data_IF_135317001929
#
_entry.id   IF_135317001929
#
_cell.length_a   1.000
_cell.length_b   1.000
_cell.length_c   1.000
_cell.angle_alpha   90.00
_cell.angle_beta   90.00
_cell.angle_gamma   90.00
#
_symmetry.space_group_name_H-M   'P 1'
#
loop_
_entity.id
_entity.type
_entity.pdbx_description
1 polymer ?
#
# COMPACT_ATOMS: atom_id res chain seq x y z
N UNK A 1 46.54 34.21 87.75
CA UNK A 1 46.51 33.16 85.97
C UNK A 1 45.67 34.38 84.95
N UNK A 2 46.28 34.60 84.23
CA UNK A 2 46.42 34.83 82.87
C UNK A 2 44.88 34.78 81.95
N UNK A 3 45.24 35.96 80.85
CA UNK A 3 45.61 36.56 80.03
C UNK A 3 44.79 37.28 79.25
N UNK A 4 45.08 38.46 78.05
CA UNK A 4 44.65 39.30 77.65
C UNK A 4 44.38 38.63 76.28
N UNK A 5 43.41 39.47 75.31
CA UNK A 5 43.22 39.59 73.96
C UNK A 5 41.73 40.37 73.29
N UNK A 6 42.04 41.20 73.36
CA UNK A 6 42.19 42.04 72.05
C UNK A 6 41.27 41.67 70.21
N UNK A 7 40.51 42.55 70.00
CA UNK A 7 40.17 43.49 68.55
C UNK A 7 40.64 42.73 67.49
N UNK A 8 39.47 42.73 66.19
CA UNK A 8 39.58 43.26 65.29
C UNK A 8 38.11 42.66 63.96
N UNK A 9 37.44 42.48 63.78
CA UNK A 9 36.94 43.72 62.47
C UNK A 9 36.87 42.66 61.18
N UNK A 10 35.70 42.26 60.68
CA UNK A 10 35.77 41.70 59.67
C UNK A 10 34.47 42.18 58.69
N UNK A 11 34.77 43.35 57.50
CA UNK A 11 33.79 44.30 56.86
C UNK A 11 33.27 43.46 55.94
N UNK A 12 31.90 43.55 55.50
CA UNK A 12 31.06 43.28 54.22
C UNK A 12 30.74 43.99 53.83
N UNK A 13 31.55 43.53 52.30
CA UNK A 13 31.37 44.41 51.27
C UNK A 13 30.40 44.11 50.50
N UNK A 14 29.54 45.61 49.77
CA UNK A 14 28.37 45.09 49.44
C UNK A 14 28.54 44.98 47.91
N UNK A 15 27.92 44.10 47.55
CA UNK A 15 27.74 43.55 45.74
C UNK A 15 26.62 43.96 45.11
N UNK A 16 26.75 44.85 44.72
CA UNK A 16 25.60 45.35 43.62
C UNK A 16 25.38 44.38 42.09
N UNK A 17 24.77 44.06 42.63
CA UNK A 17 24.55 43.36 41.15
C UNK A 17 23.09 43.44 40.23
N UNK A 18 23.62 44.53 39.09
CA UNK A 18 22.30 44.55 38.63
C UNK A 18 21.78 43.71 37.66
N UNK A 19 20.64 43.57 37.63
CA UNK A 19 19.61 42.43 36.85
C UNK A 19 19.40 43.40 35.48
N UNK A 20 19.88 42.79 34.76
CA UNK A 20 19.13 43.35 33.11
C UNK A 20 17.80 41.95 33.21
N UNK A 21 16.90 43.09 32.53
CA UNK A 21 15.78 42.03 32.11
C UNK A 21 15.66 41.53 31.04
N UNK A 22 15.12 40.56 31.06
CA UNK A 22 15.01 39.91 29.40
C UNK A 22 13.82 40.80 29.12
N UNK A 23 13.74 41.43 28.13
CA UNK A 23 12.75 41.59 26.66
C UNK A 23 11.54 40.13 26.62
N UNK A 24 10.49 39.48 27.80
CA UNK A 24 9.78 39.18 27.36
C UNK A 24 8.74 39.23 26.10
N UNK A 25 9.00 39.26 24.83
CA UNK A 25 7.99 39.09 23.62
C UNK A 25 6.84 38.41 24.16
N UNK A 26 5.69 39.32 23.90
CA UNK A 26 4.07 38.77 23.84
C UNK A 26 3.74 37.51 24.31
N UNK A 27 3.72 37.87 25.61
CA UNK A 27 2.53 36.70 27.11
C UNK A 27 1.08 38.02 26.90
N UNK A 28 0.13 37.67 25.83
CA UNK A 28 -0.81 38.72 26.12
C UNK A 28 -1.80 38.01 27.10
N UNK A 29 -2.01 38.51 28.55
CA UNK A 29 -2.83 37.96 29.22
C UNK A 29 -4.27 38.24 28.68
N UNK A 30 -5.13 37.14 28.38
CA UNK A 30 -6.48 37.52 28.09
C UNK A 30 -7.25 36.59 29.65
N UNK A 31 -6.85 37.65 30.43
CA UNK A 31 -7.63 37.33 31.84
C UNK A 31 -8.95 37.83 31.95
N UNK A 32 -9.93 36.69 31.04
CA UNK A 32 -11.14 36.44 31.55
C UNK A 32 -11.31 35.34 32.04
N UNK A 33 -11.46 35.39 33.55
CA UNK A 33 -11.70 33.48 34.05
C UNK A 33 -13.45 33.38 33.57
N UNK A 34 -13.25 32.40 32.67
CA UNK A 34 -14.21 31.93 32.25
C UNK A 34 -15.00 31.10 32.77
N UNK A 35 -16.73 30.63 33.02
CA UNK A 35 -17.28 30.12 33.97
C UNK A 35 -16.96 28.75 33.55
N UNK A 36 -16.23 28.20 32.67
CA UNK A 36 -15.63 26.90 33.10
C UNK A 36 -14.19 27.18 33.80
N UNK A 37 -13.30 27.42 33.57
CA UNK A 37 -12.02 27.69 34.14
C UNK A 37 -12.13 28.29 35.41
N UNK A 38 -13.27 28.82 36.26
CA UNK A 38 -13.93 28.87 37.54
C UNK A 38 -14.08 27.77 38.36
N UNK A 39 -15.33 26.83 37.16
CA UNK A 39 -15.36 25.53 37.38
C UNK A 39 -14.33 24.62 38.12
N UNK A 40 -13.36 24.68 36.93
CA UNK A 40 -12.39 23.68 37.38
C UNK A 40 -11.89 23.79 38.65
N UNK A 41 -10.88 25.56 38.98
CA UNK A 41 -10.51 25.60 40.41
C UNK A 41 -11.67 25.47 41.66
N UNK A 42 -12.99 25.18 41.25
CA UNK A 42 -13.79 24.80 42.29
C UNK A 42 -13.90 23.50 41.94
N UNK A 43 -13.65 22.85 41.26
CA UNK A 43 -13.36 21.63 41.44
C UNK A 43 -12.00 20.36 41.84
N UNK A 44 -10.76 21.14 41.36
CA UNK A 44 -9.43 21.30 42.15
C UNK A 44 -9.30 21.19 43.76
N UNK A 45 -10.60 22.14 44.01
CA UNK A 45 -10.80 22.57 45.31
C UNK A 45 -11.65 21.74 46.38
N UNK A 46 -11.91 20.88 45.22
CA UNK A 46 -12.48 20.07 46.26
C UNK A 46 -14.45 20.25 46.39
N UNK A 47 -14.63 21.90 45.72
CA UNK A 47 -15.81 22.24 45.92
C UNK A 47 -17.09 21.42 44.84
N UNK A 48 -17.25 20.38 45.09
CA UNK A 48 -18.50 19.61 43.91
C UNK A 48 -19.49 20.43 43.29
N UNK A 49 -19.90 20.60 44.73
CA UNK A 49 -21.75 21.20 44.46
C UNK A 49 -21.67 22.78 43.74
N UNK A 50 -20.71 23.61 44.42
CA UNK A 50 -20.49 24.68 43.52
C UNK A 50 -19.69 24.91 42.21
N UNK A 51 -18.96 23.83 41.93
CA UNK A 51 -18.34 23.17 40.22
C UNK A 51 -19.72 23.19 40.17
N UNK A 52 -20.59 22.24 40.58
CA UNK A 52 -21.90 21.95 39.62
C UNK A 52 -22.75 23.39 39.33
N UNK A 53 -23.10 24.03 40.20
CA UNK A 53 -24.07 25.16 40.01
C UNK A 53 -23.27 25.97 39.04
N UNK A 54 -22.38 26.41 39.00
CA UNK A 54 -21.25 27.16 37.99
C UNK A 54 -21.85 26.23 36.83
N UNK A 55 -21.00 24.74 36.73
CA UNK A 55 -21.20 24.24 35.17
C UNK A 55 -23.28 24.16 34.70
N UNK A 56 -23.85 23.98 35.95
CA UNK A 56 -25.63 23.99 35.24
C UNK A 56 -25.50 25.52 34.54
N UNK A 57 -25.07 26.14 35.40
CA UNK A 57 -25.32 27.86 34.62
C UNK A 57 -24.74 28.19 33.02
N UNK A 58 -23.51 27.26 32.55
CA UNK A 58 -22.81 27.49 31.37
C UNK A 58 -23.54 27.12 30.32
N UNK A 59 -23.90 27.96 29.37
CA UNK A 59 -24.38 27.54 27.81
C UNK A 59 -23.31 27.45 27.11
N UNK A 60 -23.18 26.12 26.43
CA UNK A 60 -22.22 25.76 25.39
C UNK A 60 -22.26 26.42 24.01
N UNK A 61 -20.94 26.72 23.89
CA UNK A 61 -20.77 27.52 22.40
C UNK A 61 -20.44 26.96 21.29
N UNK A 62 -19.79 25.58 21.84
CA UNK A 62 -19.52 24.68 20.94
C UNK A 62 -19.12 23.23 21.38
N UNK A 63 -19.49 22.40 20.57
CA UNK A 63 -19.23 20.69 21.04
C UNK A 63 -17.80 20.49 21.93
N UNK A 64 -16.67 20.67 21.66
CA UNK A 64 -16.09 20.30 22.58
C UNK A 64 -15.97 21.25 24.18
N UNK A 65 -16.16 22.31 24.43
CA UNK A 65 -16.46 23.24 25.59
C UNK A 65 -17.33 22.25 26.09
N UNK A 66 -19.49 21.73 25.49
CA UNK A 66 -19.72 21.05 25.73
C UNK A 66 -19.39 19.74 26.34
N UNK A 67 -18.74 19.36 25.73
CA UNK A 67 -18.06 17.35 26.33
C UNK A 67 -17.15 18.14 27.46
N UNK A 68 -16.45 19.19 27.41
CA UNK A 68 -15.55 19.96 28.61
C UNK A 68 -16.31 19.86 30.16
N UNK A 69 -17.89 20.11 29.70
CA UNK A 69 -18.36 20.79 30.64
C UNK A 69 -19.18 19.63 31.37
N UNK A 70 -19.64 18.73 30.33
CA UNK A 70 -20.18 17.28 31.06
C UNK A 70 -19.10 16.67 31.97
N UNK A 71 -18.11 16.73 30.90
CA UNK A 71 -16.69 15.73 31.47
C UNK A 71 -16.62 16.37 33.08
N UNK A 72 -16.25 17.63 33.60
CA UNK A 72 -16.32 18.41 34.69
C UNK A 72 -17.69 17.77 35.82
N UNK A 73 -18.85 18.10 35.03
CA UNK A 73 -19.85 17.74 35.61
C UNK A 73 -19.83 16.02 36.26
N UNK A 74 -19.67 15.23 35.46
CA UNK A 74 -20.13 13.65 35.57
C UNK A 74 -18.74 13.75 36.91
N UNK A 75 -17.45 14.49 36.67
CA UNK A 75 -16.70 14.03 37.77
C UNK A 75 -17.25 14.94 38.99
N UNK A 76 -17.79 15.37 39.42
CA UNK A 76 -18.00 16.34 40.17
C UNK A 76 -19.65 15.37 41.32
N UNK A 77 -20.48 15.09 40.08
CA UNK A 77 -21.76 14.18 40.23
C UNK A 77 -20.50 12.63 41.02
N UNK A 78 -20.03 12.17 40.72
CA UNK A 78 -19.39 10.70 41.04
C UNK A 78 -18.89 10.79 42.23
N UNK A 79 -18.25 12.36 42.49
CA UNK A 79 -17.63 12.60 43.90
C UNK A 79 -18.44 12.71 44.77
N UNK A 80 -19.97 13.24 44.53
CA UNK A 80 -20.72 13.25 45.70
C UNK A 80 -21.96 12.47 45.45
N UNK A 81 -21.24 11.39 45.18
CA UNK A 81 -22.30 9.87 44.87
C UNK A 81 -23.60 9.82 44.14
N UNK A 82 -23.91 10.82 43.66
CA UNK A 82 -25.36 11.16 42.56
C UNK A 82 -24.97 10.21 41.23
N UNK A 83 -25.13 9.01 41.72
CA UNK A 83 -24.88 8.23 40.09
C UNK A 83 -25.59 8.56 39.12
N UNK A 84 -27.16 8.40 39.08
CA UNK A 84 -27.81 8.42 38.21
C UNK A 84 -27.66 9.75 37.29
N UNK A 85 -27.15 10.58 37.95
CA UNK A 85 -26.98 12.10 36.87
C UNK A 85 -25.42 12.03 36.48
N UNK A 86 -24.49 11.41 37.20
CA UNK A 86 -23.05 11.00 36.91
C UNK A 86 -23.37 10.33 35.23
N UNK A 87 -23.92 9.33 35.34
CA UNK A 87 -24.28 8.50 34.28
C UNK A 87 -24.82 9.65 33.17
N UNK A 88 -26.03 10.27 33.03
CA UNK A 88 -26.59 11.39 32.44
C UNK A 88 -25.19 12.07 31.83
N UNK A 89 -24.48 12.76 32.92
CA UNK A 89 -23.03 13.49 31.98
C UNK A 89 -22.41 12.67 31.84
N UNK A 90 -22.19 11.66 31.84
CA UNK A 90 -21.26 10.36 31.30
C UNK A 90 -21.37 9.87 29.84
N UNK A 91 -22.44 9.78 29.85
CA UNK A 91 -23.37 9.97 28.22
C UNK A 91 -23.17 10.78 27.09
N UNK A 92 -23.55 12.19 27.97
CA UNK A 92 -22.99 13.55 26.97
C UNK A 92 -22.07 13.64 26.45
N UNK A 93 -20.63 13.36 27.56
CA UNK A 93 -19.50 13.01 27.06
C UNK A 93 -19.33 11.66 25.72
N UNK A 94 -19.78 10.77 26.26
CA UNK A 94 -19.54 9.46 25.01
C UNK A 94 -20.36 9.89 24.04
N UNK A 95 -21.46 10.49 23.93
CA UNK A 95 -21.88 10.55 22.86
C UNK A 95 -21.15 11.84 22.05
N UNK A 96 -20.71 12.94 22.34
CA UNK A 96 -19.58 13.73 22.26
C UNK A 96 -18.50 13.36 21.58
N UNK A 97 -17.66 12.45 22.20
CA UNK A 97 -16.61 11.63 21.89
C UNK A 97 -16.70 9.90 22.18
N UNK A 98 -16.99 9.30 21.48
CA UNK A 98 -17.28 8.05 21.81
C UNK A 98 -16.06 7.20 21.90
N UNK A 99 -14.58 7.99 21.81
CA UNK A 99 -13.24 7.11 22.00
C UNK A 99 -13.16 7.88 23.29
N UNK A 100 -13.68 8.21 24.02
CA UNK A 100 -12.84 9.23 25.46
C UNK A 100 -13.17 7.78 26.24
N UNK A 101 -11.97 7.83 27.09
CA UNK A 101 -11.57 6.98 28.12
C UNK A 101 -10.42 7.87 29.30
N UNK A 102 -11.27 7.73 30.31
CA UNK A 102 -10.34 8.84 31.65
C UNK A 102 -9.32 7.79 31.83
N UNK A 103 -8.00 8.02 32.07
CA UNK A 103 -6.75 7.29 31.64
C UNK A 103 -6.61 7.00 33.06
N UNK A 104 -5.36 6.09 33.53
CA UNK A 104 -5.41 5.82 35.03
C UNK A 104 -4.56 6.81 35.95
N UNK A 105 -3.64 7.76 34.85
CA UNK A 105 -3.08 9.34 35.64
C UNK A 105 -3.99 9.99 36.00
N UNK A 106 -5.41 9.92 34.90
CA UNK A 106 -6.48 11.02 35.39
C UNK A 106 -7.68 10.86 36.51
N UNK A 107 -7.70 9.65 36.24
CA UNK A 107 -9.22 8.93 37.57
C UNK A 107 -8.98 7.86 38.30
N UNK A 108 -9.71 8.08 38.98
CA UNK A 108 -9.77 6.44 40.16
C UNK A 108 -10.67 5.70 39.74
N UNK A 109 -9.81 4.28 39.95
CA UNK A 109 -10.68 3.01 39.90
C UNK A 109 -12.03 3.03 39.61
N UNK A 110 -12.92 3.66 40.12
CA UNK A 110 -14.41 4.02 40.33
C UNK A 110 -14.62 5.10 38.80
N UNK A 111 -13.87 5.75 38.83
CA UNK A 111 -14.41 6.89 37.85
C UNK A 111 -14.08 6.30 36.54
N UNK A 112 -13.24 5.15 36.32
CA UNK A 112 -12.92 4.53 35.53
C UNK A 112 -13.69 3.78 34.66
N UNK A 113 -14.55 2.90 35.88
CA UNK A 113 -15.28 1.26 36.28
C UNK A 113 -16.56 2.39 35.32
N UNK A 114 -17.37 3.50 35.64
CA UNK A 114 -18.79 4.28 35.42
C UNK A 114 -18.39 4.80 33.74
N UNK A 115 -17.43 5.37 33.49
CA UNK A 115 -17.13 5.43 31.80
C UNK A 115 -17.02 3.96 31.40
N UNK A 116 -16.09 3.43 31.50
CA UNK A 116 -16.38 1.98 30.62
C UNK A 116 -18.04 1.61 30.78
N UNK A 117 -18.30 1.81 31.52
CA UNK A 117 -20.10 0.76 31.84
C UNK A 117 -20.98 1.47 30.80
N UNK A 118 -20.86 2.85 31.36
CA UNK A 118 -21.85 3.45 29.85
C UNK A 118 -21.62 3.44 28.46
N UNK A 119 -20.12 3.62 28.27
CA UNK A 119 -19.57 3.42 27.21
C UNK A 119 -19.60 1.95 26.28
N UNK A 120 -19.68 1.33 27.12
CA UNK A 120 -19.86 -0.43 26.66
C UNK A 120 -21.36 -0.43 26.33
N UNK A 121 -22.56 0.23 26.52
CA UNK A 121 -23.71 0.51 26.63
C UNK A 121 -23.88 0.95 25.33
N UNK A 122 -23.52 2.43 25.40
CA UNK A 122 -23.72 3.45 23.86
C UNK A 122 -23.01 2.96 22.45
N UNK A 123 -22.09 2.56 23.12
CA UNK A 123 -20.88 1.57 21.61
C UNK A 123 -21.82 1.43 20.60
N UNK A 124 -22.44 0.42 20.52
CA UNK A 124 -23.63 -0.16 19.50
C UNK A 124 -24.42 0.87 18.97
N UNK A 125 -25.08 1.54 19.64
CA UNK A 125 -26.07 2.79 19.28
C UNK A 125 -25.21 3.63 18.30
N UNK A 126 -24.46 4.07 18.84
CA UNK A 126 -22.96 5.50 18.33
C UNK A 126 -22.52 4.77 17.04
N UNK A 127 -21.96 3.86 17.28
CA UNK A 127 -21.38 3.05 15.68
C UNK A 127 -22.68 3.03 14.95
N UNK A 128 -23.73 2.12 15.20
CA UNK A 128 -24.94 2.47 14.23
C UNK A 128 -25.13 3.73 13.79
N UNK A 129 -25.84 4.59 14.45
CA UNK A 129 -25.83 6.22 13.98
C UNK A 129 -24.80 6.73 13.32
N UNK A 130 -23.22 6.43 13.20
CA UNK A 130 -22.64 6.67 12.64
C UNK A 130 -22.47 6.04 11.41
N UNK A 131 -22.32 4.99 11.09
CA UNK A 131 -22.91 4.11 9.84
C UNK A 131 -23.95 5.08 9.29
N UNK A 132 -25.25 4.96 9.79
CA UNK A 132 -26.00 5.83 8.91
C UNK A 132 -25.59 6.96 8.53
N UNK A 133 -25.00 8.10 9.07
CA UNK A 133 -24.40 9.11 8.63
C UNK A 133 -23.61 9.09 7.16
N UNK A 134 -22.58 8.24 7.56
CA UNK A 134 -21.69 7.62 6.47
C UNK A 134 -22.56 6.96 4.89
N UNK A 135 -23.53 6.50 5.16
CA UNK A 135 -24.20 5.67 4.24
C UNK A 135 -25.10 7.17 3.89
N UNK A 136 -25.71 8.11 3.97
CA UNK A 136 -26.38 9.34 3.87
C UNK A 136 -25.41 9.66 3.13
N UNK A 137 -24.04 10.20 3.21
CA UNK A 137 -23.27 10.76 2.81
C UNK A 137 -22.49 10.07 1.28
N UNK A 138 -22.74 8.79 1.51
CA UNK A 138 -22.01 7.77 0.30
C UNK A 138 -23.21 8.24 -0.72
N UNK A 139 -24.51 7.70 -0.49
CA UNK A 139 -25.68 8.01 -1.37
C UNK A 139 -25.88 9.72 -1.94
N UNK A 140 -25.39 10.52 -1.41
CA UNK A 140 -25.19 11.87 -1.49
C UNK A 140 -23.95 11.84 -2.80
N UNK A 141 -23.56 10.99 -3.32
CA UNK A 141 -21.96 11.05 -3.76
C UNK A 141 -20.34 11.85 -3.20
N UNK A 142 -20.85 12.12 -1.86
CA UNK A 142 -20.05 12.89 -0.91
C UNK A 142 -18.60 11.91 -0.56
N UNK A 143 -18.18 10.89 -1.92
CA UNK A 143 -17.00 10.07 -1.29
C UNK A 143 -16.18 10.47 -0.60
N UNK A 144 -15.57 11.92 -0.41
CA UNK A 144 -14.71 12.02 0.71
C UNK A 144 -14.92 12.26 2.14
N UNK A 145 -16.45 12.64 2.24
CA UNK A 145 -16.97 12.76 3.28
C UNK A 145 -17.10 10.98 4.05
N UNK A 146 -17.67 10.60 2.94
CA UNK A 146 -18.22 9.09 3.50
C UNK A 146 -16.64 8.27 3.92
N UNK A 147 -16.02 8.19 3.05
CA UNK A 147 -14.58 7.52 3.09
C UNK A 147 -14.06 7.75 4.69
N UNK A 148 -14.16 9.35 5.14
CA UNK A 148 -13.80 9.42 6.37
C UNK A 148 -14.91 9.03 7.61
N UNK A 149 -16.07 9.10 7.62
CA UNK A 149 -16.99 8.53 8.41
C UNK A 149 -16.68 6.82 8.36
N UNK A 150 -16.56 6.37 7.23
CA UNK A 150 -16.39 4.73 7.65
C UNK A 150 -15.18 4.31 8.03
N UNK A 151 -14.12 5.08 8.22
CA UNK A 151 -12.99 4.68 8.64
C UNK A 151 -13.38 5.26 10.42
N UNK A 152 -13.91 5.67 10.89
CA UNK A 152 -15.03 6.37 11.64
C UNK A 152 -16.01 5.53 12.30
N UNK A 153 -17.05 4.65 11.97
CA UNK A 153 -17.55 3.70 12.41
C UNK A 153 -16.92 2.42 12.31
N UNK A 154 -15.39 2.07 11.74
CA UNK A 154 -14.36 0.84 11.83
C UNK A 154 -13.70 1.51 13.00
N UNK A 155 -13.59 2.51 13.35
CA UNK A 155 -12.67 2.54 14.73
C UNK A 155 -13.02 1.88 15.69
N UNK A 156 -15.17 2.75 15.49
CA UNK A 156 -15.51 2.48 16.96
C UNK A 156 -16.03 0.60 16.46
N UNK A 157 -16.36 0.20 15.53
CA UNK A 157 -16.85 -1.60 15.31
C UNK A 157 -15.24 -2.20 16.40
N UNK A 158 -14.36 -1.95 15.64
CA UNK A 158 -12.77 -2.44 16.35
C UNK A 158 -12.40 -2.25 17.38
N UNK A 159 -13.32 -0.84 18.48
CA UNK A 159 -12.84 -0.97 20.04
C UNK A 159 -13.44 -2.18 20.68
N UNK A 160 -12.42 -2.38 21.90
CA UNK A 160 -12.39 -3.75 22.49
C UNK A 160 -13.74 -3.68 23.12
N UNK A 161 -14.38 -2.94 23.67
CA UNK A 161 -15.42 -2.72 24.57
C UNK A 161 -16.60 -3.19 23.74
N UNK A 162 -16.58 -3.17 22.03
CA UNK A 162 -17.99 -3.90 21.26
C UNK A 162 -17.63 -5.14 21.74
N UNK A 163 -16.72 -6.27 21.51
CA UNK A 163 -16.59 -7.30 22.07
C UNK A 163 -17.11 -8.42 20.60
N UNK A 164 -16.59 -8.03 20.01
CA UNK A 164 -17.23 -8.50 18.52
C UNK A 164 -18.91 -8.61 18.27
N UNK A 165 -19.73 -7.95 18.91
CA UNK A 165 -20.92 -7.72 18.77
C UNK A 165 -21.24 -6.94 17.54
N UNK A 166 -20.38 -5.83 16.48
CA UNK A 166 -20.34 -5.59 15.77
C UNK A 166 -19.82 -6.02 14.29
N UNK A 167 -20.02 -6.97 14.49
CA UNK A 167 -19.36 -8.00 13.39
C UNK A 167 -19.61 -7.63 11.87
N UNK A 168 -20.87 -7.98 11.65
CA UNK A 168 -21.92 -7.41 10.47
C UNK A 168 -21.79 -5.94 9.95
N UNK A 169 -21.53 -5.07 10.80
CA UNK A 169 -21.47 -3.49 11.06
C UNK A 169 -20.05 -3.61 10.24
N UNK A 170 -19.11 -3.47 10.75
CA UNK A 170 -17.85 -4.42 10.34
C UNK A 170 -17.72 -4.45 8.41
N UNK A 171 -17.91 -5.90 8.64
CA UNK A 171 -18.40 -6.13 7.06
C UNK A 171 -18.93 -4.96 5.93
N UNK A 172 -19.94 -4.42 6.43
CA UNK A 172 -20.50 -3.34 5.74
C UNK A 172 -19.94 -1.79 5.77
N UNK A 173 -19.49 -1.30 6.77
CA UNK A 173 -18.90 -0.55 6.47
C UNK A 173 -17.42 -0.45 6.01
N UNK A 174 -16.40 -1.76 5.55
CA UNK A 174 -15.37 -2.17 5.20
C UNK A 174 -15.65 -1.82 4.03
N UNK A 175 -16.87 -2.82 3.42
CA UNK A 175 -17.05 -2.71 1.89
C UNK A 175 -17.34 -1.34 1.30
N UNK A 176 -18.06 -0.69 2.09
CA UNK A 176 -18.85 0.88 2.05
C UNK A 176 -17.30 1.92 1.63
N UNK A 177 -16.32 1.92 2.70
CA UNK A 177 -15.27 2.11 2.60
C UNK A 177 -14.36 2.13 1.53
N UNK A 178 -14.07 0.93 0.71
CA UNK A 178 -13.43 0.28 -0.55
C UNK A 178 -13.87 1.25 -1.81
N UNK A 179 -15.22 0.67 -1.89
CA UNK A 179 -16.41 1.90 -2.62
C UNK A 179 -16.57 3.07 -2.63
N UNK A 180 -16.16 3.88 -1.62
CA UNK A 180 -15.55 5.19 -1.59
C UNK A 180 -14.56 5.53 -2.03
N UNK A 181 -13.41 4.69 -1.42
CA UNK A 181 -11.99 5.28 -1.59
C UNK A 181 -11.99 4.90 -3.68
N UNK A 182 -12.43 4.00 -3.99
CA UNK A 182 -12.38 3.50 -5.64
C UNK A 182 -12.81 4.50 -6.02
N UNK A 183 -14.21 5.18 -5.97
CA UNK A 183 -14.65 6.63 -6.57
C UNK A 183 -13.94 7.97 -6.55
N UNK A 184 -12.94 8.22 -5.33
CA UNK A 184 -12.52 9.38 -4.92
C UNK A 184 -11.00 9.31 -6.46
N UNK A 185 -10.40 7.84 -6.66
CA UNK A 185 -9.29 7.47 -7.80
C UNK A 185 -10.21 7.94 -9.22
N UNK A 186 -9.14 9.05 -9.83
CA UNK A 186 -9.83 9.08 -10.83
C UNK A 186 -9.27 7.84 -11.57
N UNK A 187 -10.49 7.96 -12.87
CA UNK A 187 -10.28 6.62 -13.84
C UNK A 187 -8.87 6.94 -14.34
N UNK A 188 -8.41 5.90 -14.55
CA UNK A 188 -6.66 5.84 -15.20
C UNK A 188 -7.62 6.38 -16.65
N UNK A 189 -6.35 7.44 -16.96
CA UNK A 189 -6.27 7.99 -18.19
C UNK A 189 -6.81 7.08 -19.27
N UNK A 190 -7.37 7.10 -20.34
CA UNK A 190 -8.12 6.06 -21.19
C UNK A 190 -6.19 5.58 -21.64
N UNK A 191 -6.38 4.68 -21.91
CA UNK A 191 -5.46 3.75 -22.61
C UNK A 191 -5.53 4.73 -23.78
N UNK A 192 -4.36 5.65 -24.00
CA UNK A 192 -4.23 6.45 -25.17
C UNK A 192 -4.11 5.03 -26.00
N UNK A 193 -5.54 4.90 -27.26
CA UNK A 193 -4.76 3.73 -28.47
C UNK A 193 -3.99 4.14 -29.04
N UNK A 194 -2.55 3.62 -28.72
CA UNK A 194 -1.49 4.03 -29.71
C UNK A 194 -1.80 4.03 -30.69
N UNK A 195 -1.86 5.10 -31.69
CA UNK A 195 -2.09 4.77 -32.86
C UNK A 195 -1.49 3.80 -33.08
N UNK A 196 -2.67 2.74 -34.30
CA UNK A 196 -2.01 1.45 -35.08
C UNK A 196 -0.69 1.37 -35.46
N UNK A 197 0.31 0.69 -34.98
CA UNK A 197 1.55 0.95 -35.99
C UNK A 197 1.58 1.18 -36.72
N UNK A 198 2.29 1.98 -37.86
CA UNK A 198 2.23 2.71 -38.90
C UNK A 198 2.72 1.31 -39.86
N UNK A 199 1.32 1.24 -40.87
CA UNK A 199 1.39 -0.35 -41.09
C UNK A 199 3.13 -0.68 -41.43
N UNK A 200 3.35 -1.50 -41.55
CA UNK A 200 4.70 -2.55 -41.31
C UNK A 200 5.26 -2.03 -42.80
N UNK A 201 6.46 -1.34 -43.25
CA UNK A 201 6.70 -1.06 -44.21
C UNK A 201 6.52 -2.19 -45.08
N UNK A 202 6.04 -1.95 -46.42
CA UNK A 202 5.72 -3.85 -47.20
C UNK A 202 6.87 -4.19 -46.94
N UNK A 203 6.56 -5.34 -46.03
CA UNK A 203 7.48 -6.36 -46.10
C UNK A 203 7.89 -6.79 -47.37
N UNK A 204 9.46 -6.80 -47.91
CA UNK A 204 9.86 -6.82 -49.46
C UNK A 204 9.29 -8.81 -49.44
N UNK A 205 8.77 -8.65 -50.84
CA UNK A 205 7.51 -10.15 -50.90
C UNK A 205 8.45 -11.13 -50.27
N UNK A 206 8.01 -11.95 -49.35
CA UNK A 206 8.66 -13.24 -48.60
C UNK A 206 8.80 -14.05 -50.15
N UNK A 207 9.98 -14.06 -50.55
CA UNK A 207 10.25 -14.93 -51.63
C UNK A 207 9.50 -16.83 -51.81
N UNK A 208 9.03 -17.26 -52.05
CA UNK A 208 8.10 -18.05 -51.63
C UNK A 208 9.41 -19.32 -52.02
N UNK A 209 9.53 -20.16 -50.35
CA UNK A 209 10.40 -21.34 -50.88
C UNK A 209 9.67 -22.22 -51.40
N UNK A 210 10.47 -23.27 -52.52
CA UNK A 210 9.99 -24.22 -52.73
C UNK A 210 10.34 -25.81 -52.01
N UNK A 211 9.77 -26.47 -52.23
CA UNK A 211 10.42 -28.00 -52.44
C UNK A 211 9.90 -29.13 -53.48
N UNK A 212 10.47 -29.94 -53.21
CA UNK A 212 10.03 -31.37 -54.23
C UNK A 212 8.81 -31.60 -54.33
N UNK A 213 7.64 -31.30 -53.60
CA UNK A 213 6.14 -31.70 -54.06
C UNK A 213 5.67 -30.76 -55.08
N UNK A 214 6.30 -29.15 -55.47
CA UNK A 214 5.86 -27.88 -56.11
C UNK A 214 6.20 -28.00 -57.32
N UNK A 215 4.91 -28.46 -58.47
CA UNK A 215 5.03 -28.88 -59.37
C UNK A 215 6.25 -28.17 -60.42
N UNK A 216 6.96 -28.16 -61.71
CA UNK A 216 7.57 -27.74 -62.13
C UNK A 216 9.20 -27.50 -61.41
N UNK A 217 9.06 -27.40 -60.87
CA UNK A 217 10.75 -27.17 -59.79
C UNK A 217 11.68 -28.35 -60.07
N UNK A 218 12.36 -28.38 -60.02
CA UNK A 218 13.78 -28.79 -60.23
C UNK A 218 14.71 -28.80 -59.03
N UNK A 219 15.13 -29.86 -58.44
CA UNK A 219 15.40 -30.03 -57.02
C UNK A 219 16.89 -29.64 -57.03
N UNK A 220 17.54 -28.79 -56.34
CA UNK A 220 19.04 -28.54 -55.98
C UNK A 220 20.09 -29.53 -56.04
N UNK A 221 21.26 -29.65 -56.82
CA UNK A 221 22.04 -30.24 -57.02
C UNK A 221 23.17 -30.24 -56.02
N UNK A 222 23.94 -30.84 -55.50
CA UNK A 222 25.00 -31.11 -54.73
C UNK A 222 26.31 -30.68 -54.91
N UNK A 223 26.53 -29.65 -55.23
CA UNK A 223 28.44 -29.06 -55.44
C UNK A 223 29.43 -29.66 -54.19
N UNK A 224 29.19 -29.52 -52.90
CA UNK A 224 29.86 -29.45 -51.71
C UNK A 224 28.81 -29.81 -50.45
N UNK A 225 28.87 -30.77 -50.11
CA UNK A 225 27.91 -30.93 -48.74
C UNK A 225 28.97 -31.92 -47.90
N UNK A 226 30.04 -30.90 -47.37
CA UNK A 226 30.85 -32.10 -46.43
C UNK A 226 29.91 -32.56 -45.03
N UNK A 227 29.54 -33.29 -44.74
CA UNK A 227 29.20 -33.61 -43.11
C UNK A 227 30.12 -34.31 -42.19
N UNK A 228 30.49 -32.57 -41.24
CA UNK A 228 31.45 -33.26 -40.05
C UNK A 228 31.40 -35.02 -39.57
N UNK A 229 33.12 -35.22 -38.91
CA UNK A 229 33.00 -36.37 -38.55
C UNK A 229 32.30 -36.33 -37.48
N UNK A 230 31.48 -37.30 -36.38
CA UNK A 230 31.28 -37.53 -34.72
C UNK A 230 33.00 -37.24 -34.44
N UNK A 231 33.10 -36.33 -33.18
CA UNK A 231 34.30 -36.75 -32.19
C UNK A 231 34.20 -38.44 -31.29
N UNK A 232 35.70 -38.52 -31.57
CA UNK A 232 36.07 -39.48 -30.54
C UNK A 232 35.26 -39.85 -29.40
N UNK A 233 35.37 -38.55 -28.15
CA UNK A 233 34.83 -38.75 -26.82
C UNK A 233 33.32 -38.95 -27.35
N UNK A 234 32.43 -39.33 -28.25
CA UNK A 234 31.06 -38.81 -28.31
C UNK A 234 30.87 -40.34 -29.24
N UNK A 235 31.61 -40.87 -29.44
CA UNK A 235 30.79 -42.09 -30.65
C UNK A 235 29.97 -43.04 -30.03
N UNK A 236 29.96 -43.22 -29.17
CA UNK A 236 28.96 -43.93 -28.45
C UNK A 236 27.85 -43.35 -27.73
N UNK A 237 27.68 -42.26 -28.04
CA UNK A 237 26.60 -42.02 -27.42
C UNK A 237 25.70 -40.41 -28.33
N UNK A 238 25.83 -41.18 -29.41
CA UNK A 238 24.82 -40.31 -30.22
C UNK A 238 23.88 -41.22 -30.66
N UNK A 239 22.88 -40.09 -31.21
CA UNK A 239 21.52 -41.23 -32.05
C UNK A 239 22.67 -41.71 -33.19
N UNK A 240 22.04 -43.12 -34.29
CA UNK A 240 22.27 -43.84 -35.14
C UNK A 240 22.09 -42.51 -36.28
N UNK A 241 20.70 -41.13 -36.46
CA UNK A 241 20.15 -40.64 -37.23
C UNK A 241 19.83 -39.51 -36.48
N UNK A 242 20.25 -38.10 -37.47
CA UNK A 242 19.32 -37.03 -37.13
C UNK A 242 18.81 -36.42 -38.59
N UNK A 243 18.32 -35.34 -38.95
CA UNK A 243 17.64 -34.81 -39.75
C UNK A 243 17.83 -33.37 -39.60
N UNK A 244 18.30 -32.61 -40.86
CA UNK A 244 18.18 -31.60 -40.60
C UNK A 244 17.14 -31.00 -42.24
N UNK A 245 16.64 -29.60 -42.01
CA UNK A 245 15.83 -28.50 -42.49
C UNK A 245 16.71 -27.24 -43.17
N UNK A 246 17.10 -27.90 -44.46
CA UNK A 246 17.89 -26.34 -45.03
C UNK A 246 17.17 -25.83 -46.13
N UNK A 247 17.22 -24.37 -46.16
CA UNK A 247 17.09 -23.43 -47.20
C UNK A 247 18.02 -23.11 -48.00
N UNK A 248 17.94 -23.03 -49.01
CA UNK A 248 19.25 -23.09 -50.10
C UNK A 248 18.63 -21.66 -50.85
N UNK A 249 19.18 -20.89 -50.89
CA UNK A 249 18.83 -19.68 -51.79
C UNK A 249 18.83 -19.61 -53.55
N UNK A 250 18.72 -19.10 -54.32
CA UNK A 250 18.74 -18.98 -55.56
C UNK A 250 20.10 -18.69 -56.22
N UNK A 251 21.49 -18.49 -55.08
CA UNK A 251 22.67 -18.92 -55.45
C UNK A 251 23.30 -20.05 -54.92
N UNK A 252 22.35 -21.19 -54.76
CA UNK A 252 22.60 -22.13 -53.93
C UNK A 252 23.32 -22.30 -52.68
N UNK A 253 23.42 -21.29 -51.84
CA UNK A 253 23.92 -21.37 -50.38
C UNK A 253 22.81 -21.69 -49.57
N UNK A 254 23.39 -21.93 -48.54
CA UNK A 254 22.74 -22.54 -47.26
C UNK A 254 22.45 -21.27 -46.55
N UNK A 255 21.31 -20.81 -46.12
CA UNK A 255 20.68 -19.40 -45.52
C UNK A 255 19.62 -19.40 -44.28
N UNK A 256 19.10 -20.94 -44.23
CA UNK A 256 18.52 -21.41 -42.82
C UNK A 256 18.95 -22.58 -42.63
N UNK A 257 18.60 -23.16 -40.98
CA UNK A 257 19.16 -24.62 -40.85
C UNK A 257 18.57 -24.44 -40.02
N UNK A 258 17.25 -25.42 -40.19
CA UNK A 258 17.02 -26.33 -38.64
C UNK A 258 17.18 -27.81 -38.60
N UNK A 259 17.62 -27.64 -37.33
CA UNK A 259 17.66 -29.26 -36.80
C UNK A 259 16.41 -29.77 -36.28
N UNK A 260 15.63 -31.05 -37.77
CA UNK A 260 14.59 -31.34 -36.73
C UNK A 260 14.55 -32.65 -36.02
N UNK A 261 15.69 -33.37 -36.42
CA UNK A 261 16.10 -34.72 -34.94
C UNK A 261 17.56 -34.73 -34.74
N UNK A 262 17.68 -34.26 -33.51
CA UNK A 262 18.80 -33.87 -32.86
C UNK A 262 19.67 -34.98 -32.77
N UNK A 263 20.82 -34.85 -32.89
CA UNK A 263 21.91 -36.36 -33.07
C UNK A 263 22.45 -36.69 -31.27
N UNK A 264 23.10 -35.56 -31.07
CA UNK A 264 23.78 -34.87 -29.75
C UNK A 264 23.99 -33.42 -29.78
N UNK A 265 24.10 -32.80 -28.64
CA UNK A 265 24.34 -31.73 -28.64
C UNK A 265 25.45 -31.08 -29.16
N UNK A 266 26.28 -31.35 -28.76
CA UNK A 266 28.12 -31.36 -29.47
C UNK A 266 28.62 -31.36 -30.76
N UNK A 267 27.60 -32.79 -31.50
CA UNK A 267 27.66 -32.73 -32.84
C UNK A 267 27.01 -31.93 -33.94
N UNK A 268 25.92 -31.62 -33.21
CA UNK A 268 24.79 -31.12 -33.52
C UNK A 268 25.11 -29.52 -34.15
N UNK A 269 25.84 -28.87 -32.75
CA UNK A 269 27.03 -27.72 -33.62
C UNK A 269 27.56 -28.10 -34.42
N UNK A 270 28.38 -28.79 -34.37
CA UNK A 270 29.57 -29.11 -35.48
C UNK A 270 28.33 -28.91 -36.91
N UNK A 271 27.25 -30.35 -36.90
CA UNK A 271 26.48 -29.82 -38.10
C UNK A 271 25.67 -28.62 -38.51
N UNK A 272 25.53 -28.12 -37.22
CA UNK A 272 24.85 -26.34 -38.24
C UNK A 272 26.33 -25.79 -38.79
N UNK A 273 27.10 -25.71 -37.82
CA UNK A 273 28.35 -25.00 -38.52
C UNK A 273 28.97 -25.23 -40.12
N UNK A 274 28.80 -26.60 -39.88
CA UNK A 274 29.80 -26.99 -41.55
C UNK A 274 28.39 -26.76 -42.87
N UNK A 275 27.09 -26.90 -42.31
CA UNK A 275 25.73 -27.01 -43.14
C UNK A 275 25.89 -25.50 -43.65
N UNK A 276 26.80 -24.23 -43.29
CA UNK A 276 26.50 -23.00 -43.39
C UNK A 276 27.59 -23.22 -44.46
N UNK A 277 28.70 -23.88 -44.62
CA UNK A 277 29.17 -23.75 -45.91
C UNK A 277 29.26 -24.92 -47.33
N UNK A 278 27.84 -25.39 -47.29
CA UNK A 278 28.04 -26.43 -48.09
C UNK A 278 26.93 -25.63 -49.30
N UNK A 279 27.47 -25.93 -50.24
CA UNK A 279 26.53 -25.58 -51.53
C UNK A 279 26.46 -26.49 -52.45
N UNK A 280 25.77 -25.40 -53.44
CA UNK A 280 24.43 -26.54 -54.41
C UNK A 280 24.23 -25.39 -55.60
N UNK A 281 23.91 -26.22 -56.46
CA UNK A 281 23.30 -25.62 -58.11
C UNK A 281 21.95 -25.39 -57.34
N UNK A 282 21.92 -24.09 -57.70
CA UNK A 282 20.08 -23.58 -57.23
C UNK A 282 19.35 -24.83 -57.71
N UNK A 283 17.81 -24.86 -57.16
CA UNK A 283 16.77 -24.87 -57.70
C UNK A 283 16.25 -24.49 -58.53
N UNK A 284 15.65 -25.06 -59.67
CA UNK A 284 14.96 -23.94 -60.77
C UNK A 284 13.28 -24.44 -60.81
N UNK A 285 12.48 -23.34 -61.02
CA UNK A 285 11.16 -23.39 -61.03
C UNK A 285 11.81 -22.90 -62.67
N UNK A 286 10.78 -24.08 -63.53
CA UNK A 286 10.93 -23.56 -65.18
C UNK A 286 12.35 -22.58 -65.87
N UNK A 287 13.41 -23.09 -65.16
CA UNK A 287 14.41 -22.75 -65.43
C UNK A 287 15.17 -21.24 -64.36
N UNK A 288 14.23 -20.93 -64.04
CA UNK A 288 14.77 -19.43 -63.41
C UNK A 288 14.75 -20.36 -61.90
N UNK A 289 16.42 -19.71 -61.21
CA UNK A 289 16.58 -19.70 -59.63
C UNK A 289 15.75 -19.56 -59.00
N UNK A 290 15.45 -20.62 -57.95
CA UNK A 290 14.40 -20.06 -56.69
C UNK A 290 14.60 -20.55 -55.48
N UNK A 291 14.29 -20.04 -54.24
CA UNK A 291 14.54 -20.58 -53.16
C UNK A 291 13.89 -22.26 -52.84
N UNK A 292 14.92 -23.15 -51.85
CA UNK A 292 14.26 -24.63 -51.79
C UNK A 292 14.80 -24.85 -51.15
N UNK A 293 13.72 -25.54 -50.05
CA UNK A 293 13.70 -26.61 -48.86
C UNK A 293 13.90 -27.85 -48.91
N UNK A 294 14.79 -28.40 -48.38
CA UNK A 294 15.85 -29.54 -48.33
C UNK A 294 15.86 -30.29 -47.09
N UNK A 295 15.77 -31.41 -46.89
CA UNK A 295 15.35 -32.02 -46.07
C UNK A 295 16.94 -33.22 -46.10
N UNK A 296 17.39 -33.27 -44.98
CA UNK A 296 18.86 -34.07 -45.22
C UNK A 296 18.86 -34.85 -43.79
N UNK A 297 18.78 -36.28 -44.22
CA UNK A 297 19.19 -37.46 -43.25
C UNK A 297 20.26 -37.48 -42.89
N UNK A 298 21.36 -37.20 -41.70
CA UNK A 298 21.90 -37.50 -41.41
C UNK A 298 22.45 -38.95 -40.74
N UNK A 299 23.50 -39.88 -41.40
CA UNK A 299 23.56 -41.07 -40.63
C UNK A 299 24.81 -41.30 -40.02
N UNK A 300 24.37 -41.48 -38.41
CA UNK A 300 26.16 -42.10 -38.12
C UNK A 300 26.27 -42.87 -37.71
N UNK A 301 27.05 -43.41 -38.76
CA UNK A 301 27.62 -45.11 -38.56
C UNK A 301 28.03 -45.79 -37.03
N UNK A 302 27.42 -46.45 -36.49
CA UNK A 302 28.31 -47.08 -35.22
C UNK A 302 29.57 -47.68 -36.15
N UNK A 303 30.69 -47.58 -35.17
CA UNK A 303 31.84 -48.45 -35.36
C UNK A 303 31.27 -49.98 -34.95
#
# INVERSE_FOLDING_TARGET
>A
MRIAMKSRLVATVCFIFAAAAPLAAGQQPDGRETPLSAARDLYASARYDEALAVLNGIRPDDPPQRKSIEQYRSLCLLALGRGSEAETAIAAVVTADPLFQPSEADASPRVRAAFSDVRQRLLPELARAQYAEAKASFDRKDFAAAEGQFRQVLTLVDDPQTGGRLADLRVLAAGFLDLSAAALTPPPPPKKEEPPPPPPPVSPPVKKIYNGEDPGVVAPVTIRQDVPRVPVSILGRTRDRGLLDIVIDEQGRVTQITLRIAVHPVYDNLLVNGAREWKYRPATLNGTPVAYRKLIQITVAPS
#
